data_IF_315854873250
#
_entry.id   IF_315854873250
#
_cell.length_a   1.000
_cell.length_b   1.000
_cell.length_c   1.000
_cell.angle_alpha   90.00
_cell.angle_beta   90.00
_cell.angle_gamma   90.00
#
_symmetry.space_group_name_H-M   'P 1'
#
loop_
_entity.id
_entity.type
_entity.pdbx_description
1 polymer ?
#
# COMPACT_ATOMS: atom_id res chain seq x y z
N UNK A 1 -13.54 18.07 -9.94
CA UNK A 1 -12.05 18.81 -11.03
C UNK A 1 -10.94 17.71 -11.43
N UNK A 2 -10.41 17.87 -12.33
CA UNK A 2 -9.44 17.33 -13.13
C UNK A 2 -8.31 16.72 -12.62
N UNK A 3 -7.99 16.32 -11.28
CA UNK A 3 -7.02 15.62 -10.91
C UNK A 3 -6.65 14.30 -10.88
N UNK A 4 -7.41 13.74 -11.79
CA UNK A 4 -7.26 12.11 -12.04
C UNK A 4 -5.94 11.62 -12.76
N UNK A 5 -5.80 12.76 -13.73
CA UNK A 5 -4.59 12.95 -14.95
C UNK A 5 -3.22 13.31 -14.72
N UNK A 6 -3.52 13.76 -13.28
CA UNK A 6 -2.12 13.88 -13.23
C UNK A 6 -1.62 13.04 -11.87
N UNK A 7 -2.59 12.56 -11.43
CA UNK A 7 -2.33 11.34 -10.74
C UNK A 7 -1.73 10.17 -11.35
N UNK A 8 -2.35 9.73 -12.41
CA UNK A 8 -1.86 8.56 -12.83
C UNK A 8 -0.62 8.91 -13.72
N UNK A 9 0.13 10.21 -14.23
CA UNK A 9 0.95 10.38 -14.94
C UNK A 9 2.28 9.86 -13.93
N UNK A 10 1.92 10.29 -12.60
CA UNK A 10 3.14 9.91 -11.76
C UNK A 10 3.49 8.37 -11.82
N UNK A 11 2.08 7.25 -12.03
CA UNK A 11 1.76 6.10 -12.01
C UNK A 11 2.67 5.27 -13.08
N UNK A 12 2.97 6.20 -13.92
CA UNK A 12 3.71 5.70 -15.31
C UNK A 12 5.33 5.76 -15.09
N UNK A 13 5.75 6.85 -14.05
CA UNK A 13 6.78 6.89 -14.37
C UNK A 13 7.66 6.08 -13.03
N UNK A 14 6.72 6.01 -11.92
CA UNK A 14 6.87 4.20 -10.67
C UNK A 14 7.84 3.20 -11.26
N UNK A 15 8.69 2.90 -10.76
CA UNK A 15 9.15 1.93 -10.48
C UNK A 15 8.35 0.91 -9.68
N UNK A 16 7.78 1.63 -8.70
CA UNK A 16 6.52 0.46 -7.77
C UNK A 16 5.82 1.48 -7.03
N UNK A 17 4.53 0.58 -7.44
CA UNK A 17 2.97 1.45 -6.46
C UNK A 17 3.23 0.59 -5.59
N UNK A 18 3.19 1.60 -3.72
CA UNK A 18 2.55 0.76 -2.68
C UNK A 18 1.12 0.64 -3.01
N UNK A 19 0.02 -0.33 -2.20
CA UNK A 19 -0.91 -0.40 -1.95
C UNK A 19 -1.26 -0.68 -1.09
N UNK A 20 -2.43 -0.76 0.05
CA UNK A 20 -2.59 -0.83 1.02
C UNK A 20 -3.65 0.24 2.33
N UNK A 21 -4.60 -0.23 3.13
CA UNK A 21 -5.10 0.52 3.73
C UNK A 21 -4.59 1.86 4.38
N UNK A 22 -5.26 2.96 4.47
CA UNK A 22 -4.64 4.41 5.16
C UNK A 22 -4.04 3.42 7.09
N UNK A 23 -2.84 4.38 6.80
CA UNK A 23 -1.93 3.37 7.88
C UNK A 23 -1.25 2.54 8.04
N UNK A 24 -1.18 1.67 6.79
CA UNK A 24 -0.16 0.34 6.33
C UNK A 24 1.14 0.60 6.41
N UNK A 25 2.26 1.92 6.92
CA UNK A 25 2.85 2.00 6.50
C UNK A 25 3.52 2.80 5.27
N UNK A 26 2.85 2.88 3.68
CA UNK A 26 3.30 3.17 2.60
C UNK A 26 3.97 4.16 2.69
N UNK A 27 3.99 5.43 3.38
CA UNK A 27 4.45 7.10 3.12
C UNK A 27 6.16 6.26 3.69
N UNK A 28 6.63 6.46 4.97
CA UNK A 28 7.72 5.73 5.36
C UNK A 28 8.54 4.91 4.83
N UNK A 29 8.15 3.64 3.80
CA UNK A 29 8.39 2.82 3.29
C UNK A 29 8.86 3.39 2.23
N UNK A 30 7.83 4.12 1.15
CA UNK A 30 8.35 4.77 -0.16
C UNK A 30 9.46 6.02 0.13
N UNK A 31 9.24 6.76 0.90
CA UNK A 31 10.33 7.82 1.23
C UNK A 31 11.92 6.80 1.27
N UNK A 32 11.93 5.94 2.41
CA UNK A 32 13.28 4.78 2.90
C UNK A 32 13.21 4.21 0.85
N UNK A 33 12.48 3.22 0.27
CA UNK A 33 12.79 2.93 -0.89
C UNK A 33 13.52 4.13 -1.83
N UNK A 34 13.10 4.78 -1.84
CA UNK A 34 13.11 6.80 -2.94
C UNK A 34 14.56 7.05 -2.54
N UNK A 35 15.08 6.89 -0.87
CA UNK A 35 16.36 7.68 -1.08
C UNK A 35 17.16 6.75 -0.59
N UNK A 36 17.27 5.55 0.19
CA UNK A 36 18.23 4.67 0.35
C UNK A 36 18.82 4.11 -0.74
N UNK A 37 17.57 3.52 -1.87
CA UNK A 37 17.54 2.71 -2.72
C UNK A 37 17.46 3.18 -3.91
N UNK A 38 17.16 4.80 -4.43
CA UNK A 38 16.87 5.42 -6.13
C UNK A 38 15.76 4.80 -6.57
N UNK A 39 14.43 3.64 -6.22
CA UNK A 39 13.33 3.38 -6.68
C UNK A 39 12.43 4.81 -6.36
N UNK A 40 11.61 5.09 -7.93
CA UNK A 40 10.14 5.75 -7.99
C UNK A 40 9.31 4.85 -7.28
N UNK A 41 8.74 5.48 -5.93
CA UNK A 41 8.27 4.75 -5.55
C UNK A 41 6.42 5.64 -5.59
N UNK A 42 5.44 5.11 -5.92
CA UNK A 42 4.28 6.10 -5.49
C UNK A 42 3.47 5.23 -4.74
N UNK A 43 2.14 6.03 -4.15
CA UNK A 43 1.67 5.55 -3.03
C UNK A 43 0.14 6.13 -3.63
N UNK A 44 -0.73 4.37 -3.38
CA UNK A 44 -2.50 4.49 -3.62
C UNK A 44 -2.97 4.00 -2.41
N UNK A 45 -3.38 4.86 -1.41
CA UNK A 45 -4.40 4.38 -0.40
C UNK A 45 -5.56 3.50 -1.16
N UNK A 46 -5.71 2.83 -0.64
CA UNK A 46 -7.10 2.23 -0.56
C UNK A 46 -8.31 1.97 -0.01
N UNK A 47 -9.03 2.88 -0.39
CA UNK A 47 -10.27 3.54 0.45
C UNK A 47 -11.44 2.36 0.73
N UNK A 48 -12.15 3.04 1.72
CA UNK A 48 -13.66 1.91 1.92
C UNK A 48 -14.00 1.79 0.31
N UNK A 49 -14.53 2.87 -0.16
CA UNK A 49 -14.88 2.80 -1.46
C UNK A 49 -13.83 1.65 -2.59
N UNK A 50 -13.05 1.93 -2.59
CA UNK A 50 -12.35 1.21 -3.54
C UNK A 50 -12.53 -0.55 -3.23
N UNK A 51 -12.80 -1.09 -1.77
CA UNK A 51 -13.33 -1.88 -1.61
C UNK A 51 -14.09 -2.74 -1.42
N UNK A 52 -15.38 -1.45 -1.71
CA UNK A 52 -16.57 -1.97 -1.65
C UNK A 52 -16.81 -3.11 -3.03
N UNK A 53 -16.59 -3.22 -4.05
CA UNK A 53 -16.20 -3.91 -5.16
C UNK A 53 -15.52 -5.24 -4.80
N UNK A 54 -14.45 -5.42 -3.93
CA UNK A 54 -13.44 -6.81 -3.95
C UNK A 54 -13.02 -6.54 -5.13
N UNK A 55 -12.37 -5.47 -6.14
CA UNK A 55 -11.91 -5.28 -7.01
C UNK A 55 -10.94 -4.22 -7.50
N UNK A 56 -9.42 -4.65 -8.05
CA UNK A 56 -9.09 -3.70 -8.41
C UNK A 56 -9.52 -2.18 -9.17
N UNK A 57 -8.92 -1.30 -8.12
CA UNK A 57 -9.50 0.00 -9.19
C UNK A 57 -8.86 0.08 -10.27
N UNK A 58 -9.85 0.89 -11.27
CA UNK A 58 -9.63 1.05 -12.76
C UNK A 58 -8.02 1.59 -12.62
N UNK A 59 -7.68 3.01 -11.96
CA UNK A 59 -6.47 3.61 -12.62
C UNK A 59 -5.34 2.30 -12.02
N UNK A 60 -5.56 1.25 -11.29
CA UNK A 60 -4.05 0.79 -11.27
C UNK A 60 -4.43 -0.56 -11.99
N UNK A 61 -4.84 -1.04 -12.68
CA UNK A 61 -5.25 -1.90 -13.73
C UNK A 61 -4.11 -1.89 -14.90
N UNK A 62 -3.99 -0.98 -15.73
CA UNK A 62 -2.68 -0.62 -16.32
C UNK A 62 -1.57 -0.71 -16.05
N UNK A 63 -1.39 -0.68 -14.39
CA UNK A 63 0.00 -0.36 -13.56
C UNK A 63 0.25 -2.07 -12.83
N UNK A 64 -0.59 -3.00 -13.12
CA UNK A 64 -0.58 -4.00 -12.31
C UNK A 64 1.39 -4.89 -11.87
N UNK A 65 1.88 -4.33 -12.78
CA UNK A 65 3.27 -5.37 -12.93
C UNK A 65 4.02 -4.18 -11.48
N UNK A 66 3.71 -3.26 -11.67
CA UNK A 66 4.40 -2.35 -10.89
C UNK A 66 3.53 -2.17 -9.01
N UNK A 67 2.69 -3.10 -8.98
CA UNK A 67 1.67 -2.68 -7.75
C UNK A 67 2.37 -4.17 -6.66
N UNK A 68 2.60 -3.11 -5.49
CA UNK A 68 2.99 -4.21 -4.43
C UNK A 68 2.36 -3.99 -2.87
N UNK A 69 1.59 -4.69 -2.85
CA UNK A 69 0.52 -4.62 -1.39
C UNK A 69 1.72 -4.73 -0.14
N UNK A 70 1.03 -3.43 1.21
CA UNK A 70 1.10 -4.16 2.43
C UNK A 70 -0.12 -4.23 3.57
N UNK A 71 0.46 -5.24 3.85
CA UNK A 71 -0.66 -5.75 4.65
C UNK A 71 -0.52 -5.36 6.40
N UNK A 72 -1.48 -5.00 6.92
CA UNK A 72 -0.98 -4.63 8.65
C UNK A 72 -2.17 -5.69 9.35
N UNK A 73 -1.63 -6.10 11.13
CA UNK A 73 -2.61 -7.12 11.48
C UNK A 73 -4.18 -6.00 11.75
N UNK A 74 -5.21 -6.38 12.22
CA UNK A 74 -6.17 -5.29 12.83
C UNK A 74 -5.91 -4.76 13.47
N UNK A 75 -5.39 -5.16 15.12
CA UNK A 75 -5.38 -4.90 16.46
C UNK A 75 -4.51 -3.55 16.19
N UNK A 76 -3.13 -3.86 15.35
CA UNK A 76 -2.07 -3.13 15.23
C UNK A 76 -2.42 -1.51 14.25
N UNK A 77 -3.48 -1.96 13.26
CA UNK A 77 -4.09 -0.32 12.89
C UNK A 77 -5.05 -0.14 13.53
N UNK A 78 -5.95 -0.35 14.44
CA UNK A 78 -7.29 -0.68 15.18
C UNK A 78 -5.83 1.14 16.25
N UNK A 79 -5.04 0.55 17.28
CA UNK A 79 -3.99 1.02 17.72
C UNK A 79 -3.64 2.73 17.30
N UNK A 80 -3.13 2.49 15.44
CA UNK A 80 -2.48 3.27 15.04
C UNK A 80 -3.68 4.83 14.32
N UNK A 81 -4.97 3.86 14.06
CA UNK A 81 -5.81 4.54 13.89
C UNK A 81 -6.77 5.50 14.64
N UNK A 82 -6.69 4.83 15.94
CA UNK A 82 -7.14 5.53 16.92
C UNK A 82 -6.24 6.57 18.26
N UNK A 83 -4.76 6.42 17.67
CA UNK A 83 -3.68 7.81 18.05
C UNK A 83 -4.11 8.62 16.75
N UNK A 84 -4.82 8.79 15.74
CA UNK A 84 -5.33 9.88 14.84
C UNK A 84 -6.65 10.14 15.50
N UNK A 85 -7.60 9.15 15.13
CA UNK A 85 -8.98 9.75 15.42
C UNK A 85 -9.59 8.46 16.03
N UNK A 86 -9.50 8.84 17.53
CA UNK A 86 -10.03 7.83 18.52
C UNK A 86 -11.79 7.85 18.22
N UNK A 87 -12.24 6.91 18.99
CA UNK A 87 -13.64 6.92 18.70
C UNK A 87 -14.60 6.89 17.36
N UNK A 88 -14.16 6.48 16.42
CA UNK A 88 -14.51 6.71 14.93
C UNK A 88 -14.74 5.33 14.45
N UNK A 89 -15.53 5.05 13.88
CA UNK A 89 -15.59 3.96 12.89
C UNK A 89 -14.37 3.39 11.92
N UNK A 90 -13.67 4.46 11.19
CA UNK A 90 -12.25 4.47 10.82
C UNK A 90 -11.29 3.79 11.74
N UNK A 91 -11.40 3.94 13.44
CA UNK A 91 -10.73 3.57 14.29
C UNK A 91 -11.08 2.11 14.57
N UNK A 92 -12.52 1.53 14.22
CA UNK A 92 -12.97 0.41 14.74
C UNK A 92 -12.56 -0.52 14.61
N UNK A 93 -12.18 -1.74 15.35
CA UNK A 93 -11.63 -3.15 15.06
C UNK A 93 -12.68 -3.63 13.72
N UNK A 94 -13.77 -3.85 13.75
CA UNK A 94 -14.34 -4.43 12.99
C UNK A 94 -14.40 -3.59 11.27
N UNK A 95 -14.36 -2.37 11.56
CA UNK A 95 -13.81 -1.90 9.85
C UNK A 95 -12.35 -1.92 9.50
N UNK A 96 -11.38 -2.07 10.33
CA UNK A 96 -10.37 -2.35 10.16
C UNK A 96 -10.12 -4.14 9.39
N UNK A 97 -10.61 -5.14 10.25
CA UNK A 97 -10.68 -6.32 9.64
C UNK A 97 -11.28 -6.26 8.54
N UNK A 98 -12.59 -5.71 8.14
CA UNK A 98 -13.57 -5.85 6.79
C UNK A 98 -12.70 -5.49 5.70
N UNK A 99 -12.07 -4.25 6.03
CA UNK A 99 -10.65 -3.87 5.18
C UNK A 99 -10.04 -4.62 4.81
N UNK A 100 -9.15 -5.11 5.82
CA UNK A 100 -8.10 -5.84 5.71
C UNK A 100 -8.38 -7.49 5.11
N UNK A 101 -9.60 -7.86 5.38
CA UNK A 101 -10.18 -9.13 4.11
C UNK A 101 -10.63 -8.55 2.54
N UNK A 102 -11.39 -7.48 2.83
CA UNK A 102 -11.43 -7.17 0.96
C UNK A 102 -9.98 -7.04 0.49
N UNK A 103 -9.24 -6.26 0.65
CA UNK A 103 -7.67 -5.61 0.54
C UNK A 103 -6.97 -7.48 0.13
N UNK A 104 -6.77 -8.26 1.17
CA UNK A 104 -6.03 -9.66 1.09
C UNK A 104 -6.90 -10.17 -0.32
N UNK A 105 -8.35 -10.36 -0.68
CA UNK A 105 -8.95 -10.73 -1.61
C UNK A 105 -8.98 -10.10 -2.96
N UNK A 106 -8.54 -8.88 -3.01
CA UNK A 106 -7.85 -8.23 -4.13
C UNK A 106 -6.63 -8.68 -4.43
N UNK A 107 -5.88 -8.78 -3.26
CA UNK A 107 -4.15 -9.02 -3.62
C UNK A 107 -4.41 -10.72 -3.77
N UNK A 108 -5.11 -11.64 -3.43
CA UNK A 108 -4.99 -13.00 -4.09
C UNK A 108 -5.29 -13.05 -5.43
N UNK A 109 -6.84 -12.37 -5.62
CA UNK A 109 -7.63 -12.86 -6.98
C UNK A 109 -6.82 -11.91 -7.84
N UNK A 110 -6.05 -11.12 -7.97
CA UNK A 110 -5.17 -10.62 -8.62
C UNK A 110 -3.93 -10.61 -8.90
N UNK A 111 -3.44 -11.52 -7.61
CA UNK A 111 -1.90 -12.15 -8.17
C UNK A 111 -0.97 -11.00 -7.16
N UNK A 112 -1.00 -10.18 -7.07
CA UNK A 112 -0.39 -8.76 -6.47
C UNK A 112 0.21 -9.74 -5.28
N UNK A 113 2.18 -9.39 -5.84
CA UNK A 113 3.02 -9.41 -4.51
C UNK A 113 2.52 -8.63 -3.35
N UNK A 114 2.17 -8.91 -2.14
CA UNK A 114 2.24 -8.50 -0.64
C UNK A 114 2.96 -8.81 0.52
N UNK A 115 3.01 -8.23 1.51
CA UNK A 115 4.19 -8.46 2.90
C UNK A 115 3.20 -7.40 3.52
N UNK A 116 2.85 -8.86 5.04
CA UNK A 116 2.47 -8.20 6.11
C UNK A 116 3.58 -7.49 6.83
N UNK A 117 3.57 -6.16 7.26
CA UNK A 117 4.68 -5.39 7.81
C UNK A 117 4.08 -5.40 9.65
N UNK A 118 3.67 -5.96 10.15
CA UNK A 118 3.01 -5.51 11.51
C UNK A 118 4.51 -4.86 12.27
N UNK A 119 5.03 -6.22 12.70
CA UNK A 119 6.31 -6.28 13.27
C UNK A 119 7.50 -5.84 12.65
N UNK A 120 7.84 -5.43 11.57
CA UNK A 120 8.86 -5.03 10.52
C UNK A 120 9.58 -3.68 10.34
N UNK A 121 10.37 -3.72 10.93
CA UNK A 121 11.08 -2.22 10.60
C UNK A 121 11.22 -1.85 8.85
N UNK A 122 10.85 -0.16 9.05
CA UNK A 122 11.11 0.44 7.55
C UNK A 122 12.03 -0.05 6.98
N UNK A 123 13.48 -0.55 6.81
CA UNK A 123 14.64 -1.23 6.48
C UNK A 123 14.43 -2.89 6.25
N UNK A 124 13.87 -3.56 7.14
CA UNK A 124 13.16 -4.84 6.45
C UNK A 124 12.08 -5.02 5.90
N UNK A 125 11.21 -3.78 5.87
CA UNK A 125 9.97 -3.78 4.47
C UNK A 125 10.74 -3.52 3.17
N UNK A 126 11.72 -2.52 3.61
CA UNK A 126 11.90 -2.34 2.00
C UNK A 126 13.31 -3.17 1.66
N UNK A 127 14.04 -3.93 2.21
CA UNK A 127 14.81 -5.07 2.14
C UNK A 127 13.59 -6.55 1.45
N UNK A 128 13.12 -6.87 1.84
CA UNK A 128 12.08 -7.98 1.45
C UNK A 128 11.40 -7.03 0.23
N UNK A 129 10.64 -6.30 -0.13
CA UNK A 129 10.22 -5.94 -1.07
C UNK A 129 11.01 -5.28 -2.68
N UNK A 130 12.17 -5.35 -2.32
CA UNK A 130 13.23 -5.31 -3.23
C UNK A 130 13.86 -6.69 -3.89
N UNK A 131 13.60 -7.85 -2.39
CA UNK A 131 13.52 -9.24 -2.71
C UNK A 131 12.49 -9.92 -3.90
N UNK A 132 11.70 -9.71 -3.22
CA UNK A 132 10.45 -10.25 -3.60
C UNK A 132 10.12 -9.62 -5.34
N UNK A 133 10.36 -8.03 -5.32
CA UNK A 133 10.22 -7.63 -6.80
C UNK A 133 11.28 -7.36 -8.12
N UNK A 134 12.64 -7.91 -7.66
CA UNK A 134 13.79 -8.43 -8.20
C UNK A 134 13.96 -6.82 -8.66
N UNK A 135 13.21 -5.46 -7.73
CA UNK A 135 13.81 -3.95 -8.52
C UNK A 135 15.38 -3.94 -8.22
N UNK A 136 16.00 -3.54 -8.93
CA UNK A 136 17.54 -3.04 -8.83
C UNK A 136 17.60 -1.66 -7.91
N UNK A 137 18.79 -1.79 -6.89
CA UNK A 137 18.92 -0.01 -6.43
C UNK A 137 19.41 0.84 -7.93
N UNK A 138 19.40 1.89 -7.90
CA UNK A 138 19.80 2.61 -8.65
C UNK A 138 20.80 4.12 -8.11
N UNK A 139 21.16 3.66 -6.70
CA UNK A 139 21.94 4.49 -6.41
C UNK A 139 23.64 4.18 -6.79
N UNK A 140 23.96 5.08 -7.38
CA UNK A 140 25.52 4.90 -7.85
C UNK A 140 25.78 5.94 -8.06
#
# INVERSE_FOLDING_TARGET
>A
DNDDGARTRHYDKADLILIGVSRSGKTPTSIYLSLQFGIRVANYPLTEEDLDDNRLPAVLREHRSKLFGLMIDAERLVAIRSERKANSRYASFSQCQMELRAIEGIYISEGIKYLNVTEMSIEEISTRILQMTGLKRRIG
#
